data_IF_235089273219
#
_entry.id   IF_235089273219
#
_cell.length_a   1.000
_cell.length_b   1.000
_cell.length_c   1.000
_cell.angle_alpha   90.00
_cell.angle_beta   90.00
_cell.angle_gamma   90.00
#
_symmetry.space_group_name_H-M   'P 1'
#
loop_
_entity.id
_entity.type
_entity.pdbx_description
1 polymer ?
#
# COMPACT_ATOMS: atom_id res chain seq x y z
N UNK A 1 1.06 -13.92 -0.09
CA UNK A 1 1.63 -13.05 -0.99
C UNK A 1 0.72 -11.97 -1.22
N UNK A 2 1.06 -11.11 -1.05
CA UNK A 2 0.32 -9.16 -0.98
C UNK A 2 0.58 -8.66 -2.62
N UNK A 3 0.06 -9.02 -2.95
CA UNK A 3 0.13 -8.74 -4.63
C UNK A 3 -1.62 -8.27 -5.08
N UNK A 4 -2.19 -7.65 -4.00
CA UNK A 4 -3.54 -7.85 -4.78
C UNK A 4 -4.53 -8.88 -5.06
N UNK A 5 -4.40 -9.86 -5.01
CA UNK A 5 -5.00 -11.20 -5.54
C UNK A 5 -5.18 -12.44 -4.65
N UNK A 6 -6.29 -12.60 -3.99
CA UNK A 6 -6.96 -13.34 -3.19
C UNK A 6 -6.19 -14.82 -3.85
N UNK A 7 -4.81 -15.26 -3.38
CA UNK A 7 -4.10 -16.52 -4.06
C UNK A 7 -4.84 -17.47 -3.16
N UNK A 8 -4.54 -17.19 -1.58
CA UNK A 8 -5.63 -17.76 -0.51
C UNK A 8 -7.04 -17.86 -0.67
N UNK A 9 -7.52 -19.20 0.10
CA UNK A 9 -9.16 -19.26 -0.19
C UNK A 9 -9.65 -18.68 1.11
N UNK A 10 -8.97 -18.52 2.11
CA UNK A 10 -9.56 -17.20 3.08
C UNK A 10 -9.24 -15.71 3.08
N UNK A 11 -7.97 -15.86 2.10
CA UNK A 11 -7.71 -14.15 1.80
C UNK A 11 -6.73 -13.67 2.73
N UNK A 12 -6.22 -14.94 3.52
CA UNK A 12 -4.84 -14.27 4.76
C UNK A 12 -3.58 -13.73 4.00
N UNK A 13 -3.54 -14.45 2.86
CA UNK A 13 -2.62 -13.62 2.01
C UNK A 13 -2.65 -12.80 1.81
N UNK A 14 -3.79 -11.44 1.64
CA UNK A 14 -3.81 -10.17 1.63
C UNK A 14 -4.31 -9.89 2.98
N UNK A 15 -4.31 -10.35 4.17
CA UNK A 15 -4.60 -9.61 5.04
C UNK A 15 -3.32 -8.66 5.70
N UNK A 16 -3.92 -7.75 6.33
CA UNK A 16 -3.46 -6.59 6.87
C UNK A 16 -2.15 -6.88 8.11
N UNK A 17 -2.77 -7.69 8.72
CA UNK A 17 -1.76 -8.59 9.79
C UNK A 17 -0.81 -9.77 9.49
N UNK A 18 -0.77 -10.24 8.25
CA UNK A 18 0.36 -11.44 7.67
C UNK A 18 0.48 -10.69 6.50
N UNK A 19 0.29 -9.39 6.27
CA UNK A 19 0.61 -8.84 5.00
C UNK A 19 1.64 -7.71 6.00
N UNK A 20 2.40 -7.66 7.36
CA UNK A 20 3.21 -6.83 7.65
C UNK A 20 4.86 -7.06 6.86
N UNK A 21 4.62 -7.96 6.36
CA UNK A 21 6.10 -7.89 5.01
C UNK A 21 5.68 -6.83 3.70
N UNK A 22 4.67 -6.05 4.00
CA UNK A 22 4.35 -5.44 2.86
C UNK A 22 4.72 -4.95 1.97
N UNK A 23 5.80 -3.68 2.62
CA UNK A 23 6.80 -3.29 1.72
C UNK A 23 8.35 -2.80 1.83
N UNK A 24 9.20 -2.73 0.81
CA UNK A 24 10.38 -2.75 1.36
C UNK A 24 10.41 -1.89 2.53
N UNK A 25 12.11 -1.67 3.51
CA UNK A 25 12.40 -0.79 4.74
C UNK A 25 11.93 0.82 4.00
N UNK A 26 12.42 0.91 3.29
CA UNK A 26 12.26 2.03 2.29
C UNK A 26 11.12 2.57 1.56
N UNK A 27 10.03 1.79 1.32
CA UNK A 27 8.50 1.92 0.74
C UNK A 27 7.41 2.08 1.99
N UNK A 28 6.36 2.55 1.54
CA UNK A 28 5.15 3.00 2.05
C UNK A 28 4.26 2.22 1.16
N UNK A 29 3.01 2.41 2.14
CA UNK A 29 2.05 1.62 1.80
C UNK A 29 0.55 2.80 1.68
N UNK A 30 0.30 2.21 0.02
CA UNK A 30 -1.20 2.73 -0.07
C UNK A 30 -2.29 2.02 0.07
N UNK A 31 -3.38 2.31 0.33
CA UNK A 31 -4.53 1.90 -0.33
C UNK A 31 -5.09 1.76 -1.73
N UNK A 32 -4.96 0.46 -2.42
CA UNK A 32 -5.64 0.53 -3.84
C UNK A 32 -7.39 0.45 -3.43
N UNK A 33 -7.90 1.28 -4.54
CA UNK A 33 -9.58 0.85 -4.01
C UNK A 33 -10.11 -0.04 -4.66
N UNK A 34 -9.36 -0.83 -5.31
CA UNK A 34 -9.80 -2.19 -5.84
C UNK A 34 -9.66 -3.21 -4.66
N UNK A 35 -9.09 -2.75 -3.44
CA UNK A 35 -8.65 -4.07 -2.23
C UNK A 35 -7.36 -4.66 -2.57
N UNK A 36 -6.34 -4.05 -2.99
CA UNK A 36 -4.81 -4.67 -3.36
C UNK A 36 -3.76 -3.42 -1.80
N UNK A 37 -2.65 -4.06 -1.71
CA UNK A 37 -1.91 -3.13 -1.44
C UNK A 37 -0.71 -2.29 -2.93
N UNK A 38 -0.61 -1.08 -2.60
CA UNK A 38 0.32 -0.65 -3.23
C UNK A 38 1.11 -0.18 -2.47
N UNK A 39 2.68 -0.11 -3.17
CA UNK A 39 3.79 -0.17 -2.21
C UNK A 39 4.61 1.16 -3.32
N UNK A 40 4.32 2.98 -2.65
CA UNK A 40 5.19 3.48 -3.26
C UNK A 40 6.55 3.84 -1.87
N UNK A 41 7.96 4.25 -2.76
CA UNK A 41 9.02 4.79 -2.34
C UNK A 41 8.34 6.13 -0.85
N UNK A 42 8.85 5.79 0.19
CA UNK A 42 9.31 6.91 1.08
C UNK A 42 9.34 8.50 0.66
N UNK A 43 9.99 8.24 -0.49
CA UNK A 43 10.43 9.86 -0.83
C UNK A 43 9.28 9.96 -1.53
N UNK A 44 8.39 9.31 -2.27
CA UNK A 44 7.17 9.68 -2.68
C UNK A 44 5.93 9.92 -2.11
N UNK A 45 5.85 10.12 -1.10
CA UNK A 45 5.33 10.03 0.18
C UNK A 45 5.44 12.22 0.28
N UNK A 46 4.67 12.94 0.33
CA UNK A 46 4.40 14.48 -0.11
C UNK A 46 5.54 14.97 -0.49
N UNK A 47 5.42 14.46 -2.23
CA UNK A 47 6.30 15.08 -2.96
C UNK A 47 5.44 15.27 -3.72
N UNK A 48 4.35 16.18 -3.85
CA UNK A 48 3.01 16.58 -4.65
C UNK A 48 3.06 16.03 -5.81
N UNK A 49 2.99 14.64 -5.75
CA UNK A 49 3.27 13.80 -6.90
C UNK A 49 2.13 12.85 -6.13
N UNK A 50 0.78 12.21 -7.01
CA UNK A 50 -0.31 11.28 -6.48
C UNK A 50 0.38 10.14 -7.26
N UNK A 51 0.98 9.39 -6.28
CA UNK A 51 2.05 7.77 -6.25
C UNK A 51 0.65 7.10 -5.88
N UNK A 52 -0.01 6.85 -4.75
CA UNK A 52 -1.50 6.35 -4.37
C UNK A 52 -2.10 6.60 -5.23
N UNK A 53 -2.94 5.47 -5.37
CA UNK A 53 -4.70 5.38 -6.33
C UNK A 53 -5.57 6.35 -5.69
N UNK A 54 -5.55 5.58 -4.38
CA UNK A 54 -6.21 7.07 -3.41
C UNK A 54 -6.05 8.23 -3.29
N UNK A 55 -4.55 8.70 -3.33
CA UNK A 55 -3.75 10.35 -3.06
C UNK A 55 -3.60 10.00 -1.89
N UNK A 56 -3.71 9.09 -1.01
CA UNK A 56 -3.21 9.24 0.82
C UNK A 56 -1.87 9.66 1.06
N UNK A 57 -1.01 9.00 0.06
CA UNK A 57 0.24 9.68 -0.31
C UNK A 57 0.77 11.30 0.04
N UNK A 58 0.07 12.07 -0.77
CA UNK A 58 -0.03 13.31 -0.46
C UNK A 58 -1.18 14.04 0.26
N UNK A 59 -1.97 13.04 1.12
CA UNK A 59 -3.25 13.99 1.73
C UNK A 59 -2.29 14.67 3.09
N UNK A 60 -2.79 16.03 3.07
CA UNK A 60 -2.27 16.51 4.25
C UNK A 60 -1.85 16.19 5.80
N UNK A 61 -2.74 15.26 5.92
CA UNK A 61 -2.92 14.75 7.21
C UNK A 61 -2.14 13.61 7.66
N UNK A 62 -1.64 12.90 6.48
CA UNK A 62 -0.40 11.76 6.40
C UNK A 62 0.63 12.39 6.20
N UNK A 63 0.83 13.78 5.20
CA UNK A 63 2.20 14.92 5.69
C UNK A 63 2.22 15.48 6.48
#
# INVERSE_FOLDING_TARGET
>A
MCNGVQDCGDGSDEDLTYCTRGCNSIQIRCLNPTGGLICISKTAMCDNVRDCADGSDEDQKYC
#
